data_IF_158219905828
#
_entry.id   IF_158219905828
#
_cell.length_a   1.000
_cell.length_b   1.000
_cell.length_c   1.000
_cell.angle_alpha   90.00
_cell.angle_beta   90.00
_cell.angle_gamma   90.00
#
_symmetry.space_group_name_H-M   'P 1'
#
loop_
_entity.id
_entity.type
_entity.pdbx_description
1 polymer ?
#
# COMPACT_ATOMS: atom_id res chain seq x y z
N UNK A 1 -6.33 -3.28 26.81
CA UNK A 1 -5.89 -4.32 26.00
C UNK A 1 -6.86 -4.29 24.18
N UNK A 2 -7.95 -5.12 24.58
CA UNK A 2 -9.29 -4.79 23.30
C UNK A 2 -8.95 -4.00 22.94
N UNK A 3 -9.57 -2.43 23.25
CA UNK A 3 -9.60 -1.23 22.75
C UNK A 3 -8.18 -1.25 21.66
N UNK A 4 -7.16 -1.06 22.85
CA UNK A 4 -6.06 -0.50 22.00
C UNK A 4 -5.40 -1.11 20.89
N UNK A 5 -6.24 -2.67 21.01
CA UNK A 5 -5.67 -3.84 19.53
C UNK A 5 -6.64 -3.67 18.27
N UNK A 6 -7.98 -3.06 19.20
CA UNK A 6 -9.25 -2.85 18.18
C UNK A 6 -8.54 -1.84 16.94
N UNK A 7 -8.06 -0.46 17.80
CA UNK A 7 -7.10 0.33 17.12
C UNK A 7 -6.27 0.12 16.29
N UNK A 8 -5.12 -1.07 16.82
CA UNK A 8 -4.26 -1.09 16.11
C UNK A 8 -5.09 -1.96 14.77
N UNK A 9 -5.95 -3.00 14.82
CA UNK A 9 -6.29 -4.06 13.72
C UNK A 9 -6.94 -2.42 12.66
N UNK A 10 -7.56 -1.75 13.08
CA UNK A 10 -8.28 -0.79 12.00
C UNK A 10 -7.35 0.04 11.36
N UNK A 11 -6.20 0.49 12.20
CA UNK A 11 -4.84 0.95 11.45
C UNK A 11 -4.07 0.49 10.47
N UNK A 12 -4.09 -1.15 10.60
CA UNK A 12 -3.27 -2.12 10.09
C UNK A 12 -4.22 -2.17 8.60
N UNK A 13 -5.43 -2.67 8.63
CA UNK A 13 -6.41 -2.65 7.98
C UNK A 13 -5.96 -1.38 6.67
N UNK A 14 -5.96 0.27 7.21
CA UNK A 14 -5.93 1.46 6.64
C UNK A 14 -4.51 0.88 6.16
N UNK A 15 -3.03 1.00 6.68
CA UNK A 15 -1.97 0.38 6.02
C UNK A 15 -1.83 -0.30 4.69
N UNK A 16 -2.78 -1.12 4.78
CA UNK A 16 -2.79 -1.96 3.55
C UNK A 16 -3.45 -1.66 2.88
N UNK A 17 -4.96 -0.67 3.06
CA UNK A 17 -5.41 -0.05 1.68
C UNK A 17 -4.40 0.68 1.10
N UNK A 18 -3.59 1.52 2.23
CA UNK A 18 -2.29 2.38 1.59
C UNK A 18 -1.59 1.80 0.29
N UNK A 19 -0.75 0.38 0.95
CA UNK A 19 0.66 -0.10 0.51
C UNK A 19 -0.31 -0.31 -0.99
N UNK A 20 -1.48 -1.02 -1.00
CA UNK A 20 -2.02 -1.55 -2.10
C UNK A 20 -2.24 -0.19 -3.30
N UNK A 21 -2.88 0.83 -3.35
CA UNK A 21 -2.64 2.01 -3.52
C UNK A 21 -1.78 2.92 -4.15
N UNK A 22 -0.57 2.60 -3.25
CA UNK A 22 0.67 2.86 -3.70
C UNK A 22 1.51 2.41 -4.64
N UNK A 23 1.62 0.97 -4.37
CA UNK A 23 1.74 -0.41 -5.04
C UNK A 23 1.71 -0.10 -6.93
N UNK A 24 0.02 0.30 -6.97
CA UNK A 24 -0.17 0.68 -8.31
C UNK A 24 -0.04 2.32 -9.28
N UNK A 25 0.31 3.25 -8.14
CA UNK A 25 0.62 4.11 -8.58
C UNK A 25 2.60 4.19 -9.02
N UNK A 26 2.66 3.33 -7.97
CA UNK A 26 4.39 2.92 -8.60
C UNK A 26 5.06 2.47 -9.82
N UNK A 27 3.73 1.32 -9.89
CA UNK A 27 4.12 0.40 -10.95
C UNK A 27 3.60 1.19 -12.18
N UNK A 28 2.53 1.80 -12.14
CA UNK A 28 1.70 2.93 -13.37
C UNK A 28 3.17 3.76 -13.46
N UNK A 29 3.81 4.41 -12.81
CA UNK A 29 4.64 5.54 -13.02
C UNK A 29 5.87 4.16 -13.49
N UNK A 30 6.39 3.19 -12.97
CA UNK A 30 7.50 2.95 -13.47
C UNK A 30 7.46 2.05 -14.99
N UNK A 31 6.11 1.88 -15.66
CA UNK A 31 6.07 1.43 -16.43
C UNK A 31 5.39 2.40 -17.43
N UNK A 32 5.41 3.64 -17.53
CA UNK A 32 5.30 5.16 -17.69
C UNK A 32 6.66 5.85 -18.24
N UNK A 33 7.48 5.98 -16.96
CA UNK A 33 9.04 6.10 -17.43
C UNK A 33 9.55 5.10 -18.19
N UNK A 34 9.51 3.38 -18.19
CA UNK A 34 10.03 2.71 -19.05
C UNK A 34 9.94 2.87 -20.53
N UNK A 35 8.72 3.34 -20.57
CA UNK A 35 7.96 3.55 -21.79
C UNK A 35 8.80 4.44 -23.04
N UNK A 36 9.31 5.50 -21.98
CA UNK A 36 10.03 7.04 -22.77
C UNK A 36 11.90 6.36 -23.21
N UNK A 37 11.87 5.35 -21.81
CA UNK A 37 13.62 4.99 -22.11
C UNK A 37 13.42 3.73 -23.28
N UNK A 38 12.65 2.78 -22.91
CA UNK A 38 12.72 1.57 -23.40
C UNK A 38 11.60 1.10 -24.21
N UNK A 39 11.59 0.60 -25.48
CA UNK A 39 10.63 0.33 -26.39
C UNK A 39 9.91 -1.31 -26.14
N UNK A 40 11.02 -2.21 -25.60
CA UNK A 40 10.18 -3.45 -25.72
C UNK A 40 9.64 -3.36 -24.35
N UNK A 41 7.95 -4.06 -24.44
CA UNK A 41 7.42 -4.27 -23.68
C UNK A 41 7.56 -5.52 -22.96
N UNK A 42 8.17 -6.30 -23.38
CA UNK A 42 8.90 -7.32 -22.11
C UNK A 42 9.95 -7.09 -21.35
N UNK A 43 10.46 -5.84 -21.24
CA UNK A 43 11.38 -5.27 -20.19
C UNK A 43 10.40 -4.58 -19.48
N UNK A 44 9.32 -3.88 -19.87
CA UNK A 44 8.37 -2.83 -19.16
C UNK A 44 7.36 -3.79 -17.97
N UNK A 45 7.82 -5.38 -18.65
CA UNK A 45 6.57 -6.19 -17.58
C UNK A 45 7.48 -6.71 -16.65
N UNK A 46 8.93 -6.81 -16.85
CA UNK A 46 10.05 -7.45 -16.10
C UNK A 46 10.46 -6.28 -14.72
N UNK A 47 10.61 -4.60 -15.08
CA UNK A 47 10.56 -3.74 -14.39
C UNK A 47 9.02 -3.60 -13.28
N UNK A 48 8.40 -3.56 -13.74
CA UNK A 48 6.98 -3.52 -13.24
C UNK A 48 6.72 -5.09 -12.26
N UNK A 49 7.26 -6.17 -12.90
CA UNK A 49 7.03 -6.84 -11.59
C UNK A 49 8.24 -7.19 -10.46
N UNK A 50 9.31 -6.54 -11.14
CA UNK A 50 10.73 -6.48 -9.71
C UNK A 50 10.14 -5.67 -9.08
N UNK A 51 9.96 -4.20 -9.24
CA UNK A 51 8.95 -3.59 -7.98
C UNK A 51 7.89 -3.98 -7.34
N UNK A 52 7.49 -4.78 -7.80
CA UNK A 52 5.95 -5.49 -7.33
C UNK A 52 5.92 -6.68 -6.34
N UNK A 53 8.09 -7.18 -6.26
CA UNK A 53 8.46 -7.65 -5.18
C UNK A 53 8.81 -7.47 -3.94
N UNK A 54 8.97 -5.74 -4.32
CA UNK A 54 9.61 -4.59 -3.00
C UNK A 54 8.36 -4.67 -2.20
N UNK A 55 8.62 -4.46 -0.70
CA UNK A 55 7.46 -4.29 0.44
C UNK A 55 7.40 -2.86 0.02
N UNK A 56 6.05 -2.37 -0.34
CA UNK A 56 6.31 -0.55 -0.51
C UNK A 56 6.93 0.24 0.78
N UNK A 57 6.77 -0.23 1.95
CA UNK A 57 6.99 0.55 3.40
C UNK A 57 8.48 0.73 3.39
N UNK A 58 8.73 -0.30 2.75
CA UNK A 58 10.87 -0.10 2.58
C UNK A 58 11.32 0.95 2.27
N UNK A 59 10.74 1.88 1.55
CA UNK A 59 11.00 3.11 0.09
C UNK A 59 9.65 4.05 0.10
N UNK A 60 8.90 3.85 0.59
CA UNK A 60 7.64 4.87 0.23
C UNK A 60 7.97 6.30 0.68
N UNK A 61 8.78 6.35 1.81
CA UNK A 61 9.37 7.59 2.83
C UNK A 61 10.27 7.99 1.50
N UNK A 62 11.20 7.49 0.98
CA UNK A 62 12.40 8.36 -0.40
C UNK A 62 12.21 7.28 -1.27
N UNK A 63 11.33 7.56 -2.21
CA UNK A 63 11.34 6.13 -2.97
C UNK A 63 12.19 5.84 -4.48
N UNK A 64 13.13 7.28 -4.21
CA UNK A 64 14.67 7.02 -5.26
C UNK A 64 15.64 7.33 -4.71
N UNK A 65 15.69 6.40 -3.51
CA UNK A 65 16.92 6.34 -2.50
C UNK A 65 17.70 5.73 -3.26
N UNK A 66 19.21 6.05 -3.66
CA UNK A 66 19.71 4.76 -4.01
C UNK A 66 20.59 3.83 -3.12
N UNK A 67 20.15 3.84 -2.02
CA UNK A 67 20.47 3.41 -0.68
C UNK A 67 18.82 1.76 -1.00
N UNK A 68 17.65 2.52 -1.30
CA UNK A 68 16.48 1.51 -1.13
C UNK A 68 16.48 0.21 -2.22
N UNK A 69 15.67 -0.54 -2.05
CA UNK A 69 15.45 -1.74 -3.00
C UNK A 69 15.01 -1.62 -4.52
N UNK A 70 14.33 -0.50 -4.47
CA UNK A 70 13.60 -0.37 -5.60
C UNK A 70 14.82 0.22 -6.67
N UNK A 71 15.41 0.90 -6.20
CA UNK A 71 16.26 1.90 -7.42
C UNK A 71 17.70 0.23 -8.15
N UNK A 72 18.07 -0.36 -6.84
CA UNK A 72 18.94 -1.86 -7.38
C UNK A 72 18.48 -2.37 -8.15
N UNK A 73 16.82 -2.79 -7.78
CA UNK A 73 16.16 -3.67 -8.45
C UNK A 73 15.77 -3.75 -10.17
N UNK A 74 15.45 -2.55 -9.92
CA UNK A 74 15.37 -1.50 -11.44
C UNK A 74 16.69 -1.59 -12.33
N UNK A 75 18.15 -1.31 -11.71
CA UNK A 75 18.81 -1.38 -12.47
C UNK A 75 19.48 -2.40 -12.44
N UNK A 76 19.16 -3.73 -11.71
CA UNK A 76 19.39 -5.27 -11.93
C UNK A 76 18.55 -5.55 -13.22
N UNK A 77 17.21 -5.49 -13.00
CA UNK A 77 16.66 -5.59 -14.41
C UNK A 77 17.11 -5.11 -15.89
N UNK A 78 17.83 -3.94 -15.63
CA UNK A 78 17.93 -3.23 -17.06
C UNK A 78 19.38 -3.96 -17.41
N UNK A 79 20.35 -4.17 -16.50
CA UNK A 79 21.72 -5.02 -16.76
C UNK A 79 21.45 -6.27 -17.01
N UNK A 80 20.44 -7.39 -16.28
CA UNK A 80 20.59 -8.29 -17.10
C UNK A 80 19.71 -8.49 -18.50
N UNK A 81 18.55 -7.09 -18.83
CA UNK A 81 18.65 -7.32 -19.81
C UNK A 81 19.62 -7.19 -21.02
N UNK A 82 20.58 -6.31 -20.60
CA UNK A 82 21.46 -5.77 -21.39
C UNK A 82 22.27 -7.06 -22.02
N UNK A 83 22.71 -8.14 -20.82
CA UNK A 83 23.88 -9.05 -20.87
C UNK A 83 22.99 -10.15 -21.92
N UNK A 84 21.89 -10.27 -21.75
CA UNK A 84 21.17 -10.68 -23.15
C UNK A 84 20.71 -10.57 -24.34
N UNK A 85 20.78 -8.85 -24.23
CA UNK A 85 20.89 -8.39 -25.84
C UNK A 85 21.70 -8.05 -26.46
N UNK A 86 23.47 -8.19 -25.46
CA UNK A 86 24.90 -7.90 -25.96
C UNK A 86 25.23 -6.62 -26.63
N UNK A 87 24.40 -5.48 -25.42
CA UNK A 87 24.65 -4.01 -26.00
C UNK A 87 25.68 -3.80 -25.45
N UNK A 88 26.04 -2.78 -25.93
CA UNK A 88 27.38 -1.89 -25.19
C UNK A 88 26.94 -1.29 -24.31
N UNK A 89 28.25 -1.13 -23.60
CA UNK A 89 28.13 -0.42 -21.83
C UNK A 89 27.64 0.74 -21.72
N UNK A 90 28.42 1.91 -22.80
CA UNK A 90 27.65 3.08 -22.85
C UNK A 90 25.98 3.31 -23.30
N UNK A 91 25.28 2.40 -24.30
CA UNK A 91 23.91 2.39 -24.08
C UNK A 91 23.09 1.96 -22.71
N UNK A 92 23.29 0.88 -22.37
CA UNK A 92 22.99 0.44 -21.07
C UNK A 92 22.96 1.55 -20.08
N UNK A 93 24.27 1.80 -19.68
CA UNK A 93 24.39 3.22 -18.87
C UNK A 93 23.75 4.33 -19.33
N UNK A 94 23.71 5.15 -20.04
CA UNK A 94 22.82 5.38 -20.38
C UNK A 94 21.40 5.53 -20.71
N UNK A 95 20.81 4.22 -20.90
CA UNK A 95 19.59 3.37 -20.37
C UNK A 95 19.02 3.55 -19.17
N UNK A 96 19.96 3.41 -17.84
CA UNK A 96 19.73 3.63 -16.46
C UNK A 96 19.94 4.73 -16.81
N UNK A 97 20.46 5.60 -16.89
CA UNK A 97 20.48 7.00 -16.45
C UNK A 97 19.16 8.12 -16.29
N UNK A 98 18.69 7.80 -18.04
CA UNK A 98 17.42 8.49 -18.26
C UNK A 98 16.40 7.67 -17.53
N UNK A 99 16.35 6.33 -17.13
CA UNK A 99 15.03 5.98 -16.28
C UNK A 99 14.91 6.43 -14.78
N UNK A 100 16.59 6.61 -14.37
CA UNK A 100 16.48 7.25 -13.10
C UNK A 100 15.91 8.26 -12.98
N UNK A 101 16.73 9.54 -14.20
CA UNK A 101 16.20 10.85 -13.98
C UNK A 101 14.79 10.99 -13.79
N UNK A 102 14.31 10.62 -15.14
CA UNK A 102 12.48 10.42 -14.94
C UNK A 102 11.68 10.31 -13.60
N UNK A 103 12.10 8.81 -13.10
CA UNK A 103 11.78 8.43 -12.22
C UNK A 103 12.12 9.18 -10.53
N UNK A 104 13.35 9.86 -10.55
CA UNK A 104 13.57 10.67 -9.61
C UNK A 104 12.84 11.91 -9.28
N UNK A 105 12.06 12.25 -10.65
CA UNK A 105 11.15 13.52 -10.62
C UNK A 105 9.54 13.18 -10.40
N UNK A 106 9.35 11.45 -11.08
CA UNK A 106 7.80 11.18 -11.21
C UNK A 106 7.50 10.59 -10.13
N UNK A 107 8.31 9.83 -9.18
CA UNK A 107 7.63 8.85 -8.25
C UNK A 107 7.44 9.48 -6.86
N UNK A 108 8.17 10.09 -6.64
CA UNK A 108 7.85 10.99 -5.23
C UNK A 108 6.14 11.60 -5.36
N UNK A 109 6.09 12.25 -6.39
CA UNK A 109 4.42 12.82 -6.46
C UNK A 109 3.63 12.06 -6.84
N UNK A 110 4.26 10.54 -7.25
CA UNK A 110 2.80 9.22 -7.48
C UNK A 110 2.46 8.74 -6.18
N UNK A 111 3.76 8.47 -5.16
CA UNK A 111 3.28 8.18 -4.18
C UNK A 111 2.35 9.05 -3.04
N UNK A 112 3.08 10.48 -3.22
CA UNK A 112 1.92 11.34 -2.48
C UNK A 112 0.74 11.08 -3.22
N UNK A 113 0.73 11.45 -4.31
CA UNK A 113 -0.90 11.26 -4.70
C UNK A 113 -1.43 10.50 -4.03
N UNK A 114 -0.86 8.94 -4.30
CA UNK A 114 -1.40 7.62 -3.55
C UNK A 114 -1.96 7.73 -2.51
N UNK A 115 -1.12 8.50 -1.44
CA UNK A 115 -1.50 9.30 -0.34
C UNK A 115 -3.15 10.18 -0.20
N UNK A 116 -2.75 11.04 -0.79
CA UNK A 116 -4.04 12.28 -1.20
C UNK A 116 -5.09 11.53 -1.38
N UNK A 117 -5.32 10.72 -2.59
CA UNK A 117 -6.15 9.65 -3.25
C UNK A 117 -6.93 8.98 -2.15
N UNK A 118 -6.13 8.17 -1.54
CA UNK A 118 -6.66 7.69 -0.26
C UNK A 118 -7.45 8.71 0.79
N UNK A 119 -7.23 9.63 1.33
CA UNK A 119 -7.37 10.66 2.10
C UNK A 119 -8.81 10.87 2.03
N UNK A 120 -9.05 11.38 0.60
CA UNK A 120 -10.45 11.99 -0.44
C UNK A 120 -11.19 11.02 -0.23
N UNK A 121 -10.79 9.64 -0.21
CA UNK A 121 -11.70 8.83 -0.74
C UNK A 121 -12.16 8.18 -2.12
N UNK A 122 -10.89 8.73 -3.40
CA UNK A 122 -10.94 8.82 -4.40
C UNK A 122 -9.96 7.58 -4.73
N UNK A 123 -9.01 6.86 -4.16
CA UNK A 123 -8.04 5.54 -4.42
C UNK A 123 -8.82 4.72 -5.50
N UNK A 124 -8.06 4.57 -6.78
CA UNK A 124 -8.49 3.62 -7.59
C UNK A 124 -9.08 2.08 -7.07
N UNK A 125 -8.32 1.75 -5.84
CA UNK A 125 -8.15 0.07 -5.31
C UNK A 125 -9.41 0.54 -3.71
N UNK A 126 -10.48 0.30 -3.92
CA UNK A 126 -11.22 0.50 -2.33
C UNK A 126 -10.96 -0.28 -1.35
N UNK A 127 -11.32 0.20 -0.22
CA UNK A 127 -10.90 -0.49 0.86
C UNK A 127 -11.23 -2.20 1.16
N UNK A 128 -10.45 -3.33 0.94
CA UNK A 128 -10.90 -3.96 0.72
C UNK A 128 -11.74 -4.77 2.08
N UNK A 129 -11.76 -3.96 3.30
CA UNK A 129 -12.22 -4.23 4.28
C UNK A 129 -13.73 -4.20 4.05
N UNK A 130 -14.19 -3.24 3.00
CA UNK A 130 -16.04 -3.15 2.87
C UNK A 130 -16.30 -4.25 2.29
N UNK A 131 -15.98 -5.38 1.73
CA UNK A 131 -15.90 -6.34 1.25
C UNK A 131 -15.66 -8.00 1.97
N UNK A 132 -15.47 -7.61 3.50
CA UNK A 132 -15.06 -9.15 4.25
C UNK A 132 -16.39 -8.75 5.72
N UNK A 133 -15.91 -10.02 6.36
CA UNK A 133 -17.89 -10.22 7.47
C UNK A 133 -16.83 -9.57 8.51
N UNK A 134 -15.23 -9.44 8.61
CA UNK A 134 -15.03 -8.05 9.79
C UNK A 134 -15.45 -6.88 9.04
N UNK A 135 -16.20 -5.97 8.30
CA UNK A 135 -16.25 -5.18 8.07
C UNK A 135 -17.20 -4.42 9.07
N UNK A 136 -17.93 -5.07 9.92
CA UNK A 136 -18.71 -4.25 10.65
C UNK A 136 -17.63 -4.00 12.30
N UNK A 137 -16.98 -4.76 12.15
CA UNK A 137 -15.82 -3.64 13.65
C UNK A 137 -14.79 -2.54 13.09
N UNK A 138 -14.68 -2.67 11.58
CA UNK A 138 -14.17 -1.62 10.92
C UNK A 138 -14.86 -0.81 10.64
N UNK A 139 -16.01 -0.59 10.68
CA UNK A 139 -17.10 0.40 10.40
C UNK A 139 -17.37 1.06 11.50
N UNK A 140 -18.06 0.03 12.95
CA UNK A 140 -17.28 0.54 14.36
C UNK A 140 -16.63 1.61 14.70
N UNK A 141 -15.58 1.25 14.46
CA UNK A 141 -14.53 1.83 14.72
C UNK A 141 -14.08 3.23 13.66
N UNK A 142 -14.38 3.01 12.85
CA UNK A 142 -14.09 4.07 11.84
C UNK A 142 -15.20 5.41 11.61
N UNK A 143 -16.36 4.81 11.03
CA UNK A 143 -17.37 5.75 11.32
C UNK A 143 -18.12 5.71 11.94
N UNK A 144 -18.82 4.78 13.10
CA UNK A 144 -19.73 5.18 14.29
C UNK A 144 -19.22 5.92 15.54
N UNK A 145 -17.65 5.65 15.73
CA UNK A 145 -16.93 6.26 16.69
C UNK A 145 -15.84 7.30 16.48
N UNK A 146 -16.04 7.63 14.98
CA UNK A 146 -15.33 8.49 14.78
C UNK A 146 -13.47 8.79 14.56
N UNK A 147 -13.32 7.07 15.07
CA UNK A 147 -11.79 7.05 15.28
C UNK A 147 -10.54 7.14 13.62
N UNK A 148 -10.08 7.97 13.56
CA UNK A 148 -9.40 8.92 12.78
C UNK A 148 -8.12 7.72 12.39
N UNK A 149 -7.41 7.49 10.96
CA UNK A 149 -5.68 6.93 10.58
C UNK A 149 -4.86 7.92 11.32
N UNK A 150 -4.04 7.12 12.44
CA UNK A 150 -3.07 8.02 13.29
C UNK A 150 -2.29 8.03 12.24
N UNK A 151 -1.09 9.47 12.13
CA UNK A 151 -0.02 9.84 11.64
C UNK A 151 1.10 10.77 12.17
N UNK A 152 2.26 11.03 12.48
CA UNK A 152 2.74 11.74 12.81
C UNK A 152 2.83 13.18 12.40
N UNK A 153 1.99 13.12 11.12
CA UNK A 153 1.58 14.49 10.28
C UNK A 153 0.61 15.34 11.32
N UNK A 154 -0.22 14.71 11.69
CA UNK A 154 -1.27 15.26 12.64
C UNK A 154 -1.20 14.70 14.30
N UNK A 155 -1.65 16.43 14.77
CA UNK A 155 -1.19 16.25 16.78
C UNK A 155 -2.16 15.24 17.14
N UNK A 156 -2.67 14.22 16.60
CA UNK A 156 -3.93 13.65 17.63
C UNK A 156 -3.12 12.48 18.30
N UNK A 157 -3.21 12.13 19.51
CA UNK A 157 -2.65 11.22 20.34
C UNK A 157 -3.21 9.86 20.19
N UNK A 158 -2.36 8.77 20.11
CA UNK A 158 -3.47 7.11 19.81
C UNK A 158 -4.08 7.14 20.97
N UNK A 159 -4.07 7.44 22.34
CA UNK A 159 -4.35 7.54 23.40
C UNK A 159 -5.76 8.17 23.14
N UNK A 160 -6.44 8.67 22.40
CA UNK A 160 -7.28 9.68 22.44
C UNK A 160 -8.52 8.59 21.30
N UNK A 161 -7.75 7.98 20.60
CA UNK A 161 -8.69 7.16 19.83
C UNK A 161 -8.70 5.70 20.40
N UNK A 162 -7.79 5.08 21.59
CA UNK A 162 -7.90 4.26 22.20
C UNK A 162 -9.34 4.54 23.37
N UNK A 163 -9.14 5.67 23.91
CA UNK A 163 -10.15 6.02 24.97
C UNK A 163 -11.45 6.18 24.40
N UNK A 164 -11.95 6.76 23.11
CA UNK A 164 -13.25 6.51 22.43
C UNK A 164 -13.46 5.16 22.25
N UNK A 165 -13.03 4.06 21.66
CA UNK A 165 -13.25 2.78 21.88
C UNK A 165 -13.71 2.33 23.08
N UNK A 166 -12.75 2.44 24.16
CA UNK A 166 -12.55 1.50 25.25
C UNK A 166 -14.79 2.38 26.10
N UNK A 167 -14.83 3.82 26.17
CA UNK A 167 -15.73 4.26 26.78
C UNK A 167 -16.85 3.23 26.14
N UNK A 168 -17.04 3.10 24.70
CA UNK A 168 -18.33 2.55 24.22
C UNK A 168 -18.24 1.04 23.61
N UNK A 169 -17.15 0.28 24.52
CA UNK A 169 -17.11 -1.31 24.92
C UNK A 169 -17.26 -1.24 25.92
N UNK A 170 -17.30 -0.22 27.11
CA UNK A 170 -17.95 -0.06 28.34
C UNK A 170 -19.06 -0.02 28.51
N UNK A 171 -19.71 0.49 27.77
CA UNK A 171 -21.20 0.76 27.50
C UNK A 171 -22.12 -0.39 26.50
N UNK A 172 -21.24 -1.88 26.01
CA UNK A 172 -21.98 -2.99 25.35
C UNK A 172 -21.88 -2.38 23.95
N UNK A 173 -21.42 -1.47 23.58
CA UNK A 173 -22.32 -1.43 22.05
C UNK A 173 -21.01 -1.92 20.93
N UNK A 174 -19.76 -3.19 21.62
CA UNK A 174 -19.44 -3.62 21.00
C UNK A 174 -20.25 -4.94 20.55
N UNK A 175 -21.09 -5.49 20.99
CA UNK A 175 -21.69 -6.66 21.35
C UNK A 175 -22.21 -6.55 19.63
N UNK A 176 -23.20 -5.91 18.66
CA UNK A 176 -24.07 -6.02 17.55
C UNK A 176 -22.44 -5.98 16.53
N UNK A 177 -22.17 -5.19 16.73
CA UNK A 177 -20.48 -5.19 15.51
C UNK A 177 -19.61 -6.51 15.80
N UNK A 178 -19.79 -6.67 16.52
CA UNK A 178 -19.23 -8.29 16.78
C UNK A 178 -20.01 -9.54 16.75
N UNK A 179 -21.02 -9.53 16.83
CA UNK A 179 -22.00 -10.52 16.47
C UNK A 179 -22.46 -10.32 15.08
N UNK A 180 -22.59 -9.55 14.10
CA UNK A 180 -22.92 -9.09 13.05
C UNK A 180 -21.94 -9.79 12.05
N UNK A 181 -20.22 -10.24 12.43
CA UNK A 181 -19.05 -10.52 11.78
C UNK A 181 -19.34 -12.37 11.73
N UNK A 182 -20.64 -12.57 12.86
CA UNK A 182 -20.84 -13.90 12.36
C UNK A 182 -21.72 -14.22 12.14
N UNK A 183 -22.92 -12.72 11.67
CA UNK A 183 -24.30 -13.35 10.94
C UNK A 183 -24.41 -14.67 9.89
N UNK A 184 -23.41 -14.70 8.87
CA UNK A 184 -23.48 -15.76 8.22
C UNK A 184 -22.86 -17.51 8.45
N UNK A 185 -22.88 -17.33 10.28
CA UNK A 185 -22.05 -18.94 9.93
C UNK A 185 -23.07 -19.23 10.64
N UNK A 186 -22.87 -21.07 9.89
CA UNK A 186 -24.56 -21.75 10.07
C UNK A 186 -23.83 -22.53 11.47
N UNK A 187 -23.08 -22.82 12.47
CA UNK A 187 -22.46 -23.42 13.52
C UNK A 187 -21.59 -24.47 13.20
N UNK A 188 -20.98 -24.87 12.04
CA UNK A 188 -20.65 -25.75 11.75
C UNK A 188 -18.90 -24.87 11.04
N UNK A 189 -18.27 -26.09 11.38
CA UNK A 189 -16.74 -26.00 10.62
C UNK A 189 -16.56 -26.13 9.08
N UNK A 190 -15.83 -25.79 8.38
CA UNK A 190 -15.70 -26.25 6.80
C UNK A 190 -15.51 -27.68 6.69
N UNK A 191 -16.32 -28.44 5.61
CA UNK A 191 -15.87 -29.64 5.58
C UNK A 191 -14.44 -30.01 5.16
N UNK A 192 -13.42 -31.14 5.45
CA UNK A 192 -12.38 -31.48 5.71
C UNK A 192 -12.33 -32.69 4.70
N UNK A 193 -13.79 -33.07 4.32
CA UNK A 193 -13.15 -34.51 3.37
C UNK A 193 -13.02 -33.98 1.50
#
# INVERSE_FOLDING_TARGET
>A
MSSTHLVALCQAVDLRHLEQNIKIFVNTCVVQAAKKVVDATSIQKKLAAAVDRVDVFKHADNPCSANYPVMHKLRSVLLEHALDSKSTDDEVLSTISKLEEELVIALPWEVEAARVAMEMGSAPISNMIKGRMSFPLYQFAREELGCVFLTGEKLLAPDEECDKVFVEVSQGKLIDPMLKCLKEWNGEPMPIN
#
